data_IF_254591071162
#
_entry.id   IF_254591071162
#
_cell.length_a   1.000
_cell.length_b   1.000
_cell.length_c   1.000
_cell.angle_alpha   90.00
_cell.angle_beta   90.00
_cell.angle_gamma   90.00
#
_symmetry.space_group_name_H-M   'P 1'
#
loop_
_entity.id
_entity.type
_entity.pdbx_description
1 polymer ?
#
# COMPACT_ATOMS: atom_id res chain seq x y z
N UNK A 1 11.47 -18.30 24.54
CA UNK A 1 11.82 -17.24 23.47
C UNK A 1 11.79 -17.35 22.37
N UNK A 2 10.51 -16.29 21.98
CA UNK A 2 10.61 -16.22 20.71
C UNK A 2 11.43 -15.20 19.71
N UNK A 3 11.58 -15.58 19.06
CA UNK A 3 12.61 -14.73 17.95
C UNK A 3 11.26 -13.93 16.52
N UNK A 4 11.78 -12.91 16.22
CA UNK A 4 10.87 -12.22 15.91
C UNK A 4 12.04 -11.51 14.42
N UNK A 5 11.98 -11.65 13.72
CA UNK A 5 12.21 -10.65 12.42
C UNK A 5 11.58 -10.02 11.81
N UNK A 6 11.54 -8.51 11.85
CA UNK A 6 11.29 -7.37 11.10
C UNK A 6 11.87 -7.37 10.09
N UNK A 7 11.16 -7.09 8.57
CA UNK A 7 12.05 -6.52 7.39
C UNK A 7 10.99 -5.51 6.74
N UNK A 8 11.45 -4.44 6.87
CA UNK A 8 11.33 -2.87 6.14
C UNK A 8 11.50 -2.83 5.05
N UNK A 9 10.94 -1.81 4.02
CA UNK A 9 11.38 -1.22 2.63
C UNK A 9 12.05 -0.05 3.44
N UNK A 10 13.05 0.05 2.58
CA UNK A 10 13.86 1.64 3.19
C UNK A 10 14.51 2.42 1.68
N UNK A 11 14.10 3.09 1.47
CA UNK A 11 14.45 4.41 0.05
C UNK A 11 14.75 5.24 0.43
N UNK A 12 16.41 5.74 0.05
CA UNK A 12 17.29 6.58 1.00
C UNK A 12 17.36 8.16 0.10
N UNK A 13 17.23 7.68 -1.28
CA UNK A 13 17.04 8.55 -2.65
C UNK A 13 16.31 7.84 -3.46
N UNK A 14 15.60 9.27 -4.10
CA UNK A 14 14.64 8.76 -5.35
C UNK A 14 15.09 7.80 -6.32
N UNK A 15 16.19 7.89 -6.59
CA UNK A 15 17.09 7.00 -7.77
C UNK A 15 17.07 5.80 -7.13
N UNK A 16 16.98 5.10 -5.54
CA UNK A 16 16.81 3.90 -5.48
C UNK A 16 15.58 2.62 -5.74
N UNK A 17 14.63 3.84 -6.39
CA UNK A 17 13.18 3.52 -6.59
C UNK A 17 14.03 1.92 -8.31
N UNK A 18 13.85 1.29 -7.83
CA UNK A 18 14.12 0.14 -8.61
C UNK A 18 12.24 -0.22 -9.22
N UNK A 19 12.24 0.41 -10.65
CA UNK A 19 11.03 0.38 -11.36
C UNK A 19 10.76 -1.14 -11.46
N UNK A 20 9.04 -2.07 -11.10
CA UNK A 20 8.48 -2.59 -11.70
C UNK A 20 8.30 -2.52 -12.92
N UNK A 21 9.01 -3.15 -14.18
CA UNK A 21 8.02 -3.55 -15.25
C UNK A 21 7.32 -4.39 -15.52
N UNK A 22 6.18 -3.98 -16.22
CA UNK A 22 5.32 -5.62 -17.03
C UNK A 22 4.93 -4.90 -18.48
N UNK A 23 4.83 -6.25 -18.55
CA UNK A 23 5.15 -6.02 -20.13
C UNK A 23 3.38 -6.51 -20.93
N UNK A 24 2.50 -6.71 -19.82
CA UNK A 24 1.23 -7.05 -20.20
C UNK A 24 -0.07 -5.79 -20.25
N UNK A 25 -0.36 -5.94 -21.62
CA UNK A 25 -1.38 -4.43 -22.23
C UNK A 25 -2.40 -4.67 -21.45
N UNK A 26 -2.86 -5.37 -20.57
CA UNK A 26 -4.11 -4.69 -20.10
C UNK A 26 -4.26 -4.05 -18.73
N UNK A 27 -2.68 -4.50 -18.40
CA UNK A 27 -2.34 -2.93 -16.85
C UNK A 27 -2.41 -1.44 -17.59
N UNK A 28 -3.39 -0.84 -17.13
CA UNK A 28 -3.20 0.80 -17.27
C UNK A 28 -3.12 1.27 -15.98
N UNK A 29 -2.14 2.32 -15.99
CA UNK A 29 -2.04 3.18 -15.24
C UNK A 29 -2.42 4.77 -15.19
N UNK A 30 -3.17 5.00 -14.79
CA UNK A 30 -4.12 5.95 -14.60
C UNK A 30 -3.84 7.35 -13.31
N UNK A 31 -3.72 8.73 -13.31
CA UNK A 31 -3.59 9.69 -12.23
C UNK A 31 -5.10 9.60 -11.68
N UNK A 32 -5.03 9.23 -10.55
CA UNK A 32 -6.26 9.30 -9.50
C UNK A 32 -6.81 10.43 -9.15
N UNK A 33 -6.97 11.92 -9.24
CA UNK A 33 -6.95 12.88 -8.88
C UNK A 33 -8.30 12.73 -7.74
N UNK A 34 -9.46 12.19 -7.66
CA UNK A 34 -10.18 11.99 -6.84
C UNK A 34 -10.53 10.62 -5.79
N UNK A 35 -9.31 10.82 -5.15
CA UNK A 35 -9.38 9.49 -4.17
C UNK A 35 -10.69 9.98 -3.23
N UNK A 36 -11.51 9.44 -3.47
CA UNK A 36 -12.50 9.50 -2.00
C UNK A 36 -12.27 8.47 -1.08
N UNK A 37 -12.44 9.42 0.27
CA UNK A 37 -12.11 8.47 2.09
C UNK A 37 -12.39 6.97 1.54
N UNK A 38 -14.06 6.49 0.30
CA UNK A 38 -14.00 5.49 0.61
C UNK A 38 -13.39 4.62 0.38
N UNK A 39 -12.49 5.15 -0.92
CA UNK A 39 -11.75 4.20 -1.63
C UNK A 39 -10.32 3.96 -1.40
N UNK A 40 -10.06 5.27 -0.77
CA UNK A 40 -8.55 4.69 0.47
C UNK A 40 -9.10 4.19 1.27
N UNK A 41 -9.57 4.11 2.42
CA UNK A 41 -10.69 2.91 3.26
C UNK A 41 -10.27 1.64 2.52
N UNK A 42 -11.47 1.61 1.91
CA UNK A 42 -11.25 0.03 0.63
C UNK A 42 -9.95 -0.76 0.40
N UNK A 43 -8.80 0.43 0.26
CA UNK A 43 -7.31 0.05 -0.43
C UNK A 43 -6.80 -0.71 1.17
N UNK A 44 -6.51 0.08 1.77
CA UNK A 44 -6.14 0.22 2.97
C UNK A 44 -6.18 -1.00 3.66
N UNK A 45 -7.80 -1.56 4.06
CA UNK A 45 -7.84 -3.16 4.52
C UNK A 45 -7.64 -4.15 3.25
N UNK A 46 -8.32 -4.23 1.69
CA UNK A 46 -8.17 -4.70 0.83
C UNK A 46 -6.18 -5.18 0.91
N UNK A 47 -5.57 -4.36 0.39
CA UNK A 47 -4.44 -4.36 0.66
C UNK A 47 -3.63 -5.05 2.09
N UNK A 48 -4.27 -3.93 2.97
CA UNK A 48 -3.25 -4.05 4.52
C UNK A 48 -3.73 -5.68 5.17
N UNK A 49 -4.74 -6.02 5.17
CA UNK A 49 -5.68 -6.85 5.64
C UNK A 49 -4.49 -8.35 6.15
N UNK A 50 -3.32 -8.64 4.56
CA UNK A 50 -2.12 -9.38 4.13
C UNK A 50 -1.54 -9.27 5.35
N UNK A 51 -1.17 -8.06 5.72
CA UNK A 51 -0.27 -7.41 6.21
C UNK A 51 -0.49 -7.15 8.05
N UNK A 52 -1.90 -7.50 8.09
CA UNK A 52 -1.75 -7.30 9.45
C UNK A 52 -1.96 -6.09 9.80
N UNK A 53 -2.02 -4.97 9.29
CA UNK A 53 -2.82 -3.37 9.39
C UNK A 53 -4.14 -3.55 10.21
N UNK A 54 -3.75 -2.68 11.41
CA UNK A 54 -4.51 -2.30 11.91
C UNK A 54 -4.63 -0.73 12.69
N UNK A 55 -3.95 -0.23 12.23
CA UNK A 55 -3.82 1.44 12.87
C UNK A 55 -4.95 2.49 12.21
N UNK A 56 -5.35 1.95 11.23
CA UNK A 56 -6.03 2.81 10.47
C UNK A 56 -8.01 2.15 10.79
N UNK A 57 -8.05 1.14 10.98
CA UNK A 57 -9.44 0.00 10.85
C UNK A 57 -10.45 0.88 12.16
N UNK A 58 -10.07 1.77 13.09
CA UNK A 58 -11.32 1.68 13.71
C UNK A 58 -12.04 3.39 13.73
N UNK A 59 -11.45 3.95 12.16
CA UNK A 59 -12.15 4.85 11.53
C UNK A 59 -13.60 5.05 11.68
N UNK A 60 -14.25 6.02 12.49
CA UNK A 60 -15.53 6.40 13.00
C UNK A 60 -15.80 7.10 11.35
N UNK A 61 -16.93 6.63 10.55
CA UNK A 61 -17.48 8.19 10.05
C UNK A 61 -17.57 9.45 10.51
N UNK A 62 -16.40 10.15 10.81
CA UNK A 62 -17.03 11.62 10.84
C UNK A 62 -18.35 12.11 10.37
#
# INVERSE_FOLDING_TARGET
MIEVIRTYLEMRAPSDLRAAHSHDPLIKIESQPDCSVKLFRFLYVAIGKNYHWVDRLPWTTE
#
